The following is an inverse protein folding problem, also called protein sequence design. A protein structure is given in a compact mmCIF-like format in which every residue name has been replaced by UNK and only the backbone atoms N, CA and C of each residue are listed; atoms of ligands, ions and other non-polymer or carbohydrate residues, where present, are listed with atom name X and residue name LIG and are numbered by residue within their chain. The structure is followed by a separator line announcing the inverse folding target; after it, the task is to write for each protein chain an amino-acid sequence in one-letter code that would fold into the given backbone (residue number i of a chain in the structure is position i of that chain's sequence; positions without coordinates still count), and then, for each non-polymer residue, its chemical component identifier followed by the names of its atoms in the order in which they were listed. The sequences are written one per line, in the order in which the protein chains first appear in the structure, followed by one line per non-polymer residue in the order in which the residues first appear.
data_IF_585028415757
#
_entry.id   IF_585028415757
#
_cell.length_a   1.000
_cell.length_b   1.000
_cell.length_c   1.000
_cell.angle_alpha   90.00
_cell.angle_beta   90.00
_cell.angle_gamma   90.00
#
_symmetry.space_group_name_H-M   'P 1'
#
loop_
_entity.id
_entity.type
_entity.pdbx_description
1 polymer ?
#
# COMPACT_ATOMS: atom_id res chain seq x y z
N UNK A 1 4.85 19.02 17.71
CA UNK A 1 5.95 18.29 17.36
C UNK A 1 5.62 17.49 15.85
N UNK A 2 6.44 18.16 15.11
CA UNK A 2 5.77 17.66 13.49
C UNK A 2 6.09 15.84 13.65
N UNK A 3 5.22 15.18 13.73
CA UNK A 3 4.83 14.17 13.72
C UNK A 3 5.20 13.22 12.40
N UNK A 4 6.66 12.81 12.38
CA UNK A 4 7.16 12.12 11.23
C UNK A 4 6.67 10.72 10.99
N UNK A 5 7.04 10.61 9.81
CA UNK A 5 6.32 9.02 9.46
C UNK A 5 6.88 7.78 10.32
N UNK A 6 6.11 7.16 11.24
CA UNK A 6 6.88 6.10 11.87
C UNK A 6 7.56 5.24 11.43
N UNK A 7 7.20 4.61 9.56
CA UNK A 7 7.50 3.81 9.60
C UNK A 7 8.87 4.18 8.74
N UNK A 8 9.45 5.47 8.06
CA UNK A 8 10.53 5.84 7.66
C UNK A 8 11.29 6.69 8.55
N UNK A 9 10.76 7.34 9.00
CA UNK A 9 11.52 8.36 10.40
C UNK A 9 11.82 9.56 9.70
N UNK A 10 11.74 9.91 8.15
CA UNK A 10 12.33 11.11 7.96
C UNK A 10 11.60 12.13 6.90
N UNK A 11 10.19 11.74 6.68
CA UNK A 11 9.42 12.91 6.31
C UNK A 11 8.04 12.93 7.07
N UNK A 12 7.34 13.93 7.15
CA UNK A 12 6.25 14.53 7.59
C UNK A 12 5.47 13.64 6.88
N UNK A 13 4.42 12.47 7.80
CA UNK A 13 3.06 11.55 7.80
C UNK A 13 1.82 11.85 6.56
N UNK A 14 1.67 12.21 5.48
CA UNK A 14 0.62 12.39 5.21
C UNK A 14 0.17 11.09 4.13
N UNK A 15 -1.09 10.75 3.57
CA UNK A 15 -1.82 9.67 3.17
C UNK A 15 -0.86 9.14 1.91
N UNK A 16 -0.35 10.32 1.22
CA UNK A 16 0.47 10.36 0.19
C UNK A 16 2.05 9.69 0.20
N UNK A 17 2.51 10.40 1.63
CA UNK A 17 3.31 9.55 2.06
C UNK A 17 3.71 8.40 2.39
N UNK A 18 2.90 7.88 3.50
CA UNK A 18 2.29 6.76 3.84
C UNK A 18 2.05 5.69 2.97
N UNK A 19 1.38 6.17 2.20
CA UNK A 19 0.70 4.70 0.75
C UNK A 19 2.08 5.25 -0.06
N UNK A 20 2.71 6.04 -0.59
CA UNK A 20 3.47 5.56 -1.96
C UNK A 20 4.74 6.45 -1.61
N UNK A 21 5.19 7.73 -1.22
CA UNK A 21 6.50 8.09 -1.00
C UNK A 21 7.26 7.49 0.05
N UNK A 22 6.97 7.00 1.40
CA UNK A 22 7.52 6.60 1.97
C UNK A 22 8.42 5.05 1.47
N UNK A 23 9.57 4.88 1.98
CA UNK A 23 10.61 4.27 1.71
C UNK A 23 10.02 2.51 1.94
N UNK A 24 9.55 2.65 3.42
CA UNK A 24 8.76 1.61 3.25
C UNK A 24 7.34 0.79 2.36
N UNK A 25 6.86 1.76 1.67
CA UNK A 25 6.00 1.51 0.80
C UNK A 25 6.30 0.80 0.18
N UNK A 26 7.08 2.26 -0.50
CA UNK A 26 7.70 1.93 -2.00
C UNK A 26 8.23 0.45 -1.97
N UNK A 27 9.06 -0.21 -1.05
CA UNK A 27 9.44 -1.51 -0.75
C UNK A 27 8.49 -2.50 -1.09
N UNK A 28 7.39 -2.35 -0.17
CA UNK A 28 5.98 -3.12 0.06
C UNK A 28 5.40 -3.40 -1.91
N UNK A 29 5.13 -2.70 -2.40
CA UNK A 29 5.08 -2.27 -3.80
C UNK A 29 5.63 -3.13 -4.61
N UNK A 30 7.14 -2.64 -4.93
CA UNK A 30 7.81 -3.71 -5.14
C UNK A 30 8.03 -5.02 -5.31
N UNK A 31 7.88 -5.33 -3.56
CA UNK A 31 7.77 -6.77 -3.75
C UNK A 31 6.81 -7.62 -3.14
N UNK A 32 5.33 -7.18 -3.76
CA UNK A 32 4.00 -7.26 -3.69
C UNK A 32 4.10 -8.13 -4.69
N UNK A 33 2.44 -8.92 -5.57
CA UNK A 33 2.17 -9.65 -6.31
C UNK A 33 2.37 -8.53 -7.44
N UNK A 34 1.86 -7.24 -7.63
CA UNK A 34 1.33 -6.11 -8.30
C UNK A 34 2.50 -6.01 -8.79
N UNK A 35 3.83 -5.59 -8.29
CA UNK A 35 5.61 -5.15 -8.52
C UNK A 35 5.06 -3.88 -9.01
N UNK A 36 4.23 -2.76 -8.41
CA UNK A 36 4.77 -1.52 -8.92
C UNK A 36 5.51 -0.69 -8.21
N UNK A 37 6.64 -0.14 -9.46
CA UNK A 37 6.66 0.80 -9.04
C UNK A 37 6.10 2.48 -8.89
N UNK A 38 5.66 2.54 -7.54
CA UNK A 38 4.89 3.68 -6.95
C UNK A 38 5.40 4.59 -6.63
N UNK A 39 6.54 4.89 -6.61
CA UNK A 39 7.56 6.27 -6.55
C UNK A 39 7.13 6.93 -8.28
N UNK A 40 6.98 6.57 -9.44
CA UNK A 40 6.73 7.01 -9.92
C UNK A 40 5.01 7.28 -10.16
N UNK A 41 3.87 7.48 -9.11
CA UNK A 41 2.61 7.14 -9.23
C UNK A 41 3.07 8.65 -8.25
N UNK A 42 2.00 9.91 -8.90
CA UNK A 42 2.20 10.83 -8.27
C UNK A 42 0.68 11.38 -8.61
N UNK A 43 0.50 12.32 -7.60
CA UNK A 43 -1.01 12.99 -7.31
C UNK A 43 -0.78 14.34 -6.08
N UNK A 44 -1.34 15.34 -6.78
CA UNK A 44 -1.71 16.51 -5.75
C UNK A 44 -2.42 15.72 -4.51
N UNK A 45 -3.66 14.82 -5.08
CA UNK A 45 -4.42 14.52 -3.53
C UNK A 45 -4.42 12.75 -3.59
N UNK A 46 -4.52 12.48 -2.35
CA UNK A 46 -4.54 11.16 -2.24
C UNK A 46 -5.92 10.49 -3.54
N UNK A 47 -7.01 11.18 -3.60
CA UNK A 47 -7.86 10.78 -5.00
C UNK A 47 -7.39 10.68 -6.15
N UNK A 48 -6.42 11.55 -6.38
CA UNK A 48 -5.73 11.94 -7.93
C UNK A 48 -5.09 10.48 -8.08
N UNK A 49 -3.93 10.48 -6.52
CA UNK A 49 -3.12 9.77 -6.93
C UNK A 49 -3.45 7.92 -6.67
N UNK A 50 -4.34 7.82 -6.33
CA UNK A 50 -5.44 6.34 -6.37
C UNK A 50 -5.96 6.34 -8.30
N UNK A 51 -6.32 7.77 -8.44
CA UNK A 51 -7.07 7.34 -10.24
C UNK A 51 -5.48 7.22 -10.78
N UNK A 52 -4.59 7.40 -10.80
CA UNK A 52 -3.31 7.36 -11.19
C UNK A 52 -2.43 5.87 -10.94
N UNK A 53 -2.55 5.67 -9.77
CA UNK A 53 -2.33 4.18 -9.67
C UNK A 53 -3.40 3.03 -10.28
N UNK A 54 -4.29 3.18 -10.39
CA UNK A 54 -4.93 2.27 -10.73
C UNK A 54 -5.34 2.54 -12.29
N UNK A 55 -5.48 3.37 -12.95
CA UNK A 55 -5.25 3.54 -14.49
C UNK A 55 -5.18 2.43 -15.37
N UNK A 56 -3.64 1.91 -14.72
CA UNK A 56 -2.84 1.17 -16.44
C UNK A 56 -3.69 -0.37 -16.09
N UNK A 57 -4.74 -0.92 -15.08
CA UNK A 57 -5.35 -1.60 -15.24
C UNK A 57 -6.54 -1.26 -15.38
N UNK A 58 -6.85 -0.24 -16.39
CA UNK A 58 -8.16 -0.24 -16.63
C UNK A 58 -9.44 -1.18 -17.49
N UNK A 59 -8.65 -1.52 -18.63
CA UNK A 59 -8.37 -2.18 -19.66
C UNK A 59 -8.03 -4.07 -19.28
N UNK A 60 -7.68 -4.57 -18.25
CA UNK A 60 -7.49 -5.28 -18.01
C UNK A 60 -8.77 -6.63 -17.79
N UNK A 61 -8.99 -7.41 -18.08
CA UNK A 61 -10.02 -8.54 -17.92
C UNK A 61 -10.17 -8.60 -16.13
N UNK A 62 -8.88 -8.78 -15.80
CA UNK A 62 -8.46 -9.39 -14.02
C UNK A 62 -8.63 -7.86 -13.11
N UNK A 63 -9.00 -6.47 -13.91
CA UNK A 63 -8.82 -5.62 -13.11
C UNK A 63 -9.33 -5.08 -12.00
N UNK A 64 -10.63 -5.91 -11.32
CA UNK A 64 -11.13 -5.90 -10.02
C UNK A 64 -10.55 -6.73 -9.30
N UNK A 65 -9.38 -7.55 -9.77
CA UNK A 65 -8.79 -8.66 -8.62
C UNK A 65 -6.88 -7.56 -8.29
N UNK A 66 -6.98 -6.94 -9.25
CA UNK A 66 -5.74 -6.19 -9.38
C UNK A 66 -6.29 -4.70 -8.29
N UNK A 67 -7.04 -4.15 -8.67
CA UNK A 67 -7.44 -3.02 -7.56
C UNK A 67 -7.71 -3.93 -5.97
N UNK A 68 -8.16 -5.12 -6.17
CA UNK A 68 -8.95 -5.73 -4.59
C UNK A 68 -7.11 -5.73 -4.12
N UNK A 69 -5.82 -6.47 -4.87
CA UNK A 69 -4.92 -6.18 -4.23
C UNK A 69 -4.34 -5.12 -3.51
N UNK A 70 -4.81 -4.07 -4.25
CA UNK A 70 -4.06 -3.02 -4.17
C UNK A 70 -4.75 -1.85 -2.74
N UNK A 71 -5.92 -2.14 -2.45
CA UNK A 71 -6.80 -1.69 -1.31
C UNK A 71 -6.30 -2.52 -0.14
N UNK A 72 -5.94 -4.29 -0.47
CA UNK A 72 -4.76 -4.74 0.94
C UNK A 72 -3.96 -4.03 1.63
N UNK A 73 -2.88 -3.36 0.32
CA UNK A 73 -1.86 -3.50 0.21
C UNK A 73 -1.69 -2.10 1.12
N UNK A 74 -2.39 -1.20 0.16
CA UNK A 74 -2.63 -0.30 1.60
C UNK A 74 -3.16 -0.35 2.82
N UNK A 75 -4.29 -1.51 2.93
CA UNK A 75 -4.44 -1.71 4.39
C UNK A 75 -3.08 -1.96 5.33
N UNK A 76 -2.53 -3.03 4.58
CA UNK A 76 -1.37 -3.39 5.43
C UNK A 76 -0.79 -2.69 5.88
N UNK A 77 -0.29 -1.52 5.00
CA UNK A 77 0.88 -0.29 5.03
C UNK A 77 0.49 0.48 6.52
N UNK A 78 -0.89 0.61 6.49
CA UNK A 78 -1.93 1.33 7.28
C UNK A 78 -1.58 0.40 8.76
N UNK A 79 -1.92 -0.75 8.28
CA UNK A 79 -1.60 -1.50 10.03
C UNK A 79 -0.04 -1.97 10.75
N UNK A 80 0.83 -2.01 9.59
CA UNK A 80 2.25 -2.05 9.78
C UNK A 80 2.80 -0.77 10.78
N UNK A 81 2.25 0.52 10.17
CA UNK A 81 2.40 2.10 11.14
C UNK A 81 1.65 1.76 12.20
N UNK A 82 0.37 1.57 12.46
CA UNK A 82 -0.60 1.02 13.53
C UNK A 82 0.62 0.36 15.08
N UNK A 83 0.82 -0.80 14.11
CA UNK A 83 1.38 -1.74 14.88
C UNK A 83 2.61 -0.94 15.44
N UNK A 84 3.44 0.00 14.89
CA UNK A 84 4.27 0.47 15.13
C UNK A 84 3.82 2.31 16.12
N UNK A 85 2.83 2.50 16.21
CA UNK A 85 2.59 3.13 16.80
C UNK A 85 2.21 2.68 18.28
N UNK A 86 1.20 1.88 18.08
CA UNK A 86 0.67 1.34 19.66
C UNK A 86 1.48 0.26 20.40
N UNK A 87 2.43 -0.53 19.09
CA UNK A 87 2.80 -1.57 20.28
C UNK A 87 3.97 -1.58 20.35
N UNK A 88 4.72 -0.61 19.24
CA UNK A 88 6.27 -0.33 18.81
C UNK A 88 6.74 -1.53 18.02
N UNK A 89 5.92 -2.35 17.09
CA UNK A 89 6.55 -3.58 16.34
C UNK A 89 6.94 -2.89 15.35
N UNK A 90 8.01 -3.41 14.61
CA UNK A 90 8.50 -2.75 13.13
C UNK A 90 7.92 -4.37 12.16
N UNK A 91 6.97 -3.80 10.86
CA UNK A 91 6.48 -4.56 10.06
C UNK A 91 7.35 -5.03 8.96
N UNK A 92 7.72 -6.34 8.49
CA UNK A 92 7.97 -6.72 7.69
C UNK A 92 7.50 -6.69 5.89
N UNK A 93 8.47 -5.98 5.40
CA UNK A 93 8.21 -5.33 4.03
C UNK A 93 7.39 -6.49 3.05
N UNK A 94 7.78 -8.10 3.43
CA UNK A 94 7.53 -9.30 2.58
C UNK A 94 6.50 -9.58 3.10
N UNK A 95 6.17 -10.11 4.30
CA UNK A 95 5.39 -10.07 5.16
C UNK A 95 3.67 -9.02 5.04
N UNK A 96 4.29 -7.84 4.61
CA UNK A 96 3.17 -6.96 4.80
C UNK A 96 2.47 -7.54 3.34
N UNK A 97 3.22 -7.66 1.81
CA UNK A 97 3.05 -7.34 1.05
C UNK A 97 2.23 -9.04 0.84
N UNK A 98 2.92 -10.12 1.08
CA UNK A 98 2.98 -11.14 1.41
C UNK A 98 0.76 -11.51 1.66
N UNK A 99 0.77 -10.88 3.01
CA UNK A 99 -0.75 -10.75 3.93
C UNK A 99 -1.79 -10.00 2.65
N UNK A 100 -1.28 -9.10 2.24
CA UNK A 100 -2.16 -8.45 1.22
C UNK A 100 -2.41 -9.53 0.29
N UNK A 101 -1.53 -9.92 -0.53
CA UNK A 101 -2.03 -10.78 -1.49
C UNK A 101 -2.82 -12.00 -1.26
N UNK A 102 -2.42 -12.52 -0.13
CA UNK A 102 -3.46 -13.87 0.64
C UNK A 102 -4.69 -13.23 1.05
N UNK A 103 -4.69 -12.19 1.55
CA UNK A 103 -6.18 -11.35 1.85
C UNK A 103 -7.13 -11.52 0.94
N UNK A 104 -6.50 -10.55 0.05
CA UNK A 104 -7.47 -10.13 -1.05
C UNK A 104 -7.86 -11.77 -2.16
N UNK A 105 -7.01 -12.70 -1.86
CA UNK A 105 -7.61 -14.13 -2.11
C UNK A 105 -8.54 -14.63 -1.34
N UNK A 106 -8.11 -14.92 0.09
CA UNK A 106 -9.92 -15.12 0.57
C UNK A 106 -10.59 -14.83 0.80
N UNK A 107 -10.80 -13.02 0.44
CA UNK A 107 -12.04 -12.80 -0.13
C UNK A 107 -12.60 -12.64 -1.52
N UNK A 108 -12.00 -13.45 -2.13
CA UNK A 108 -12.51 -13.64 -3.43
C UNK A 108 -13.46 -14.99 -3.06
N UNK A 109 -12.66 -15.48 -2.40
CA UNK A 109 -13.22 -17.05 -2.37
C UNK A 109 -14.34 -17.51 -1.53
N UNK A 110 -14.83 -16.15 -0.83
CA UNK A 110 -15.83 -15.86 0.22
C UNK A 110 -17.13 -15.24 -1.06
N UNK A 111 -16.72 -14.42 -1.83
CA UNK A 111 -18.16 -14.10 -2.57
C UNK A 111 -18.52 -14.76 -3.88
N UNK A 112 -17.77 -16.04 -3.74
CA UNK A 112 -18.06 -17.35 -5.17
C UNK A 112 -18.65 -18.26 -4.62
#
# INVERSE_FOLDING_TARGET
ADDGCLLCGSDIESPIHLFGECCFAKQVWYCSFLQVDIARVRGQTFIDWWHHLIRPWSNLDNRDWLIRVAVFILWQIWKARNNKRFNNVVGCLLATAQLAHHLAAEYTDVLN
#
